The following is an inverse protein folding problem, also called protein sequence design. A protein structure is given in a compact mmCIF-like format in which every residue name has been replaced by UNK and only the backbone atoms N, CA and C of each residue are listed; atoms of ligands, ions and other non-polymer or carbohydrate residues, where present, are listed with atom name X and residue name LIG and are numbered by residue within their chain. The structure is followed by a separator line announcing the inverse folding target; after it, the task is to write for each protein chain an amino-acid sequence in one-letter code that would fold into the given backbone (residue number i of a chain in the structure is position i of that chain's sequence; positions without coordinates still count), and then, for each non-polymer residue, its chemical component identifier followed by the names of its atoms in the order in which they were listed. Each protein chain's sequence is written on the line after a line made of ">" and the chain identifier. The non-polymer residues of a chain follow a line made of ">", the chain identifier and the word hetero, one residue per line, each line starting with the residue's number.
data_IF_950420884083
#
_entry.id   IF_950420884083
#
_cell.length_a   1.000
_cell.length_b   1.000
_cell.length_c   1.000
_cell.angle_alpha   90.00
_cell.angle_beta   90.00
_cell.angle_gamma   90.00
#
_symmetry.space_group_name_H-M   'P 1'
#
loop_
_entity.id
_entity.type
_entity.pdbx_description
1 polymer ?
#
# COMPACT_ATOMS: atom_id res chain seq x y z
N UNK A 1 2.38 3.18 56.66
CA UNK A 1 2.37 3.43 55.42
C UNK A 1 2.46 2.84 54.18
N UNK A 2 0.94 1.96 54.06
CA UNK A 2 0.84 1.15 52.76
C UNK A 2 0.12 1.77 51.89
N UNK A 3 0.89 1.84 50.93
CA UNK A 3 0.38 2.32 49.63
C UNK A 3 -1.04 1.58 48.63
N UNK A 4 -1.75 2.14 48.30
CA UNK A 4 -2.67 1.95 47.22
C UNK A 4 -2.40 1.06 46.54
N UNK A 5 -2.62 -0.58 46.19
CA UNK A 5 -2.64 -1.19 45.10
C UNK A 5 -3.59 -1.32 44.37
N UNK A 6 -3.32 -0.20 43.07
CA UNK A 6 -4.50 -0.07 42.03
C UNK A 6 -3.85 -0.88 40.57
N UNK A 7 -4.33 -1.87 41.03
CA UNK A 7 -4.68 -3.04 40.05
C UNK A 7 -5.65 -2.61 38.60
N UNK A 8 -5.51 -2.46 37.35
CA UNK A 8 -6.49 -1.94 36.77
C UNK A 8 -7.76 -3.32 36.48
N UNK A 9 -8.76 -3.02 37.08
CA UNK A 9 -10.11 -4.28 36.71
C UNK A 9 -10.14 -4.55 35.40
N UNK A 10 -9.85 -6.02 34.94
CA UNK A 10 -10.44 -7.10 33.76
C UNK A 10 -11.50 -6.15 33.15
N UNK A 11 -12.22 -5.31 32.95
CA UNK A 11 -12.94 -4.82 32.10
C UNK A 11 -12.68 -3.47 31.26
N UNK A 12 -11.35 -2.81 31.74
CA UNK A 12 -11.29 -2.06 31.06
C UNK A 12 -10.03 -2.02 29.80
N UNK A 13 -9.85 -3.32 29.97
CA UNK A 13 -8.40 -3.84 29.39
C UNK A 13 -9.47 -4.21 28.18
N UNK A 14 -10.20 -5.06 28.21
CA UNK A 14 -11.12 -5.23 27.04
C UNK A 14 -12.02 -4.30 25.95
N UNK A 15 -12.60 -3.81 26.77
CA UNK A 15 -13.14 -2.48 26.03
C UNK A 15 -12.54 -1.30 25.36
N UNK A 16 -11.15 -1.27 25.73
CA UNK A 16 -9.82 -0.66 24.98
C UNK A 16 -9.60 -1.20 23.71
N UNK A 17 -9.08 -2.62 24.18
CA UNK A 17 -9.10 -3.37 22.93
C UNK A 17 -10.20 -3.67 21.51
N UNK A 18 -11.57 -3.63 22.23
CA UNK A 18 -12.51 -3.60 20.88
C UNK A 18 -12.17 -2.30 20.36
N UNK A 19 -12.68 -1.51 21.47
CA UNK A 19 -12.38 0.33 20.58
C UNK A 19 -11.30 0.09 19.63
N UNK A 20 -10.14 0.23 20.50
CA UNK A 20 -8.97 -0.17 19.08
C UNK A 20 -9.39 -0.60 17.84
N UNK A 21 -9.27 -1.80 17.67
CA UNK A 21 -9.81 -3.15 16.59
C UNK A 21 -10.70 -2.79 15.93
N UNK A 22 -11.75 -1.37 16.28
CA UNK A 22 -12.74 -1.09 15.62
C UNK A 22 -12.61 0.21 14.94
N UNK A 23 -11.64 1.04 15.44
CA UNK A 23 -10.91 2.33 14.94
C UNK A 23 -9.73 1.83 14.03
N UNK A 24 -9.12 0.25 13.87
CA UNK A 24 -8.44 -0.08 12.82
C UNK A 24 -9.36 -0.50 11.65
N UNK A 25 -10.09 -0.82 11.69
CA UNK A 25 -11.19 -1.91 10.79
C UNK A 25 -12.02 -0.33 10.08
N UNK A 26 -12.46 0.53 10.97
CA UNK A 26 -12.97 1.68 10.37
C UNK A 26 -11.82 2.50 9.40
N UNK A 27 -10.54 2.87 9.80
CA UNK A 27 -9.36 3.26 9.05
C UNK A 27 -8.99 2.50 8.04
N UNK A 28 -9.11 1.17 8.62
CA UNK A 28 -8.69 0.34 7.11
C UNK A 28 -9.74 0.21 5.79
N UNK A 29 -11.33 0.56 6.48
CA UNK A 29 -12.21 0.61 5.40
C UNK A 29 -12.57 1.82 4.76
N UNK A 30 -11.58 2.76 5.33
CA UNK A 30 -11.83 4.16 4.66
C UNK A 30 -10.43 4.35 3.41
N UNK A 31 -9.23 3.11 4.22
CA UNK A 31 -8.00 2.98 2.96
C UNK A 31 -8.23 2.10 1.80
N UNK A 32 -9.10 1.51 2.35
CA UNK A 32 -9.85 0.29 0.92
C UNK A 32 -9.74 0.69 -0.24
N UNK A 33 -10.20 2.01 -0.66
CA UNK A 33 -10.65 2.46 -2.07
C UNK A 33 -8.86 2.82 -2.47
N UNK A 34 -8.28 3.07 -1.89
CA UNK A 34 -6.97 3.83 -2.21
C UNK A 34 -5.87 2.41 -2.01
N UNK A 35 -5.79 1.55 -1.44
CA UNK A 35 -5.25 0.54 -1.47
C UNK A 35 -4.81 -0.60 -2.71
N UNK A 36 -6.17 -0.23 -3.46
CA UNK A 36 -6.55 -0.87 -4.82
C UNK A 36 -5.18 0.11 -5.87
N UNK A 37 -4.97 0.82 -5.46
CA UNK A 37 -3.90 1.54 -6.56
C UNK A 37 -3.03 1.51 -6.29
N UNK A 38 -2.47 1.02 -4.32
CA UNK A 38 -1.37 1.05 -4.62
C UNK A 38 -0.55 -0.65 -4.63
N UNK A 39 -1.52 -1.25 -4.97
CA UNK A 39 -1.48 -2.87 -5.65
C UNK A 39 -0.88 -2.10 -7.19
N UNK A 40 -1.75 -1.63 -7.94
CA UNK A 40 -1.36 -1.09 -9.34
C UNK A 40 0.58 -0.83 -9.09
N UNK A 41 0.56 0.07 -8.39
CA UNK A 41 1.56 0.62 -8.30
C UNK A 41 2.95 -0.49 -8.15
N UNK A 42 2.33 -1.03 -6.99
CA UNK A 42 3.78 -2.11 -6.37
C UNK A 42 3.30 -3.25 -7.76
N UNK A 43 2.42 -3.57 -8.50
CA UNK A 43 2.61 -4.31 -9.73
C UNK A 43 3.34 -4.14 -10.50
N UNK A 44 3.15 -2.95 -11.13
CA UNK A 44 3.61 -2.35 -12.02
C UNK A 44 5.72 -1.81 -11.88
N UNK A 45 6.05 -1.26 -10.59
CA UNK A 45 7.15 -2.07 -10.20
C UNK A 45 7.99 -3.04 -10.01
N UNK A 46 7.16 -4.19 -9.50
CA UNK A 46 7.54 -5.80 -9.54
C UNK A 46 8.04 -6.24 -11.09
N UNK A 47 6.81 -5.67 -12.22
CA UNK A 47 6.69 -6.59 -13.37
C UNK A 47 8.19 -5.78 -14.48
N UNK A 48 8.33 -4.41 -13.94
CA UNK A 48 9.32 -3.72 -14.74
C UNK A 48 10.99 -4.37 -14.16
N UNK A 49 10.89 -4.33 -12.80
CA UNK A 49 12.04 -4.64 -12.15
C UNK A 49 12.41 -6.33 -12.31
N UNK A 50 11.04 -7.05 -12.51
CA UNK A 50 11.65 -8.37 -12.85
C UNK A 50 11.97 -8.97 -14.25
N UNK A 51 11.12 -8.10 -15.36
CA UNK A 51 12.05 -7.57 -16.46
C UNK A 51 13.17 -7.10 -16.58
N UNK A 52 13.81 -5.96 -15.79
CA UNK A 52 15.15 -5.96 -15.57
C UNK A 52 16.01 -6.94 -15.32
N UNK A 53 15.78 -7.40 -14.06
CA UNK A 53 16.41 -8.48 -13.44
C UNK A 53 16.68 -9.67 -14.64
N UNK A 54 15.73 -10.09 -15.15
CA UNK A 54 15.74 -11.35 -16.03
C UNK A 54 17.12 -10.87 -17.23
N UNK A 55 16.95 -10.03 -17.75
CA UNK A 55 18.07 -9.32 -18.71
C UNK A 55 19.10 -9.47 -18.48
N UNK A 56 19.30 -8.44 -17.18
CA UNK A 56 20.55 -8.58 -16.73
C UNK A 56 20.92 -9.37 -15.93
N UNK A 57 20.42 -10.93 -15.59
CA UNK A 57 21.05 -12.05 -15.09
C UNK A 57 21.41 -12.92 -16.92
N UNK A 58 20.43 -12.69 -17.56
CA UNK A 58 21.04 -13.62 -19.19
C UNK A 58 22.68 -12.81 -19.50
N UNK A 59 22.88 -11.56 -19.20
CA UNK A 59 23.97 -10.58 -19.94
C UNK A 59 25.25 -10.85 -18.40
N UNK A 60 25.33 -11.66 -17.63
CA UNK A 60 26.49 -12.09 -16.97
C UNK A 60 26.51 -10.94 -15.61
N UNK A 61 25.13 -10.14 -15.11
CA UNK A 61 25.58 -9.85 -13.42
C UNK A 61 25.59 -8.47 -13.63
N UNK A 62 25.31 -7.37 -14.39
CA UNK A 62 24.97 -6.03 -13.74
C UNK A 62 23.40 -5.96 -12.92
N UNK A 63 23.36 -4.36 -13.01
CA UNK A 63 21.75 -4.24 -12.35
C UNK A 63 21.58 -3.20 -12.91
N UNK A 64 21.87 -2.96 -14.16
CA UNK A 64 22.00 -1.76 -14.87
C UNK A 64 20.22 -1.77 -15.48
N UNK A 65 20.01 -3.16 -16.06
CA UNK A 65 18.74 -3.01 -16.46
C UNK A 65 17.30 -3.48 -15.95
N UNK A 66 17.74 -3.58 -14.65
CA UNK A 66 16.82 -4.12 -13.07
C UNK A 66 16.43 -2.60 -12.90
N UNK A 67 17.73 -1.60 -12.35
CA UNK A 67 18.00 -0.19 -11.48
C UNK A 67 16.41 0.54 -13.15
N UNK A 68 17.10 0.57 -14.40
CA UNK A 68 16.42 1.51 -15.65
C UNK A 68 14.88 0.65 -15.42
N UNK A 69 14.55 -0.49 -15.49
CA UNK A 69 13.04 -0.90 -15.30
C UNK A 69 12.72 -0.81 -14.01
N UNK A 70 13.58 -0.64 -12.85
CA UNK A 70 12.76 -0.19 -11.78
C UNK A 70 11.72 1.34 -11.59
N UNK A 71 13.39 1.89 -12.39
CA UNK A 71 12.48 3.51 -12.38
C UNK A 71 11.32 3.88 -13.56
N UNK A 72 11.55 3.10 -14.23
CA UNK A 72 10.20 3.22 -15.70
C UNK A 72 9.25 2.52 -15.06
N UNK A 73 9.07 1.36 -14.18
CA UNK A 73 8.02 0.75 -13.35
C UNK A 73 7.36 2.18 -11.95
N UNK A 74 8.45 3.33 -11.65
CA UNK A 74 7.92 3.82 -10.92
C UNK A 74 7.11 4.88 -11.58
N UNK A 75 7.62 5.47 -12.57
CA UNK A 75 7.73 6.36 -13.40
C UNK A 75 5.85 6.21 -14.19
N UNK A 76 5.91 4.82 -14.60
CA UNK A 76 4.64 4.38 -15.28
C UNK A 76 3.53 4.32 -14.21
N UNK A 77 3.91 3.47 -13.26
CA UNK A 77 3.16 3.54 -11.71
C UNK A 77 2.66 5.11 -11.19
N UNK A 78 3.56 5.77 -11.12
CA UNK A 78 2.80 7.22 -10.56
C UNK A 78 2.13 7.92 -11.79
N UNK A 79 2.61 7.77 -12.74
CA UNK A 79 1.62 8.42 -13.47
C UNK A 79 0.49 7.94 -13.82
N UNK A 80 0.31 6.68 -13.92
CA UNK A 80 -0.89 6.21 -13.82
C UNK A 80 -2.06 6.26 -12.02
N UNK A 81 -0.78 6.15 -11.11
CA UNK A 81 -1.58 7.32 -9.98
C UNK A 81 -2.43 8.24 -10.16
N UNK A 82 -1.30 9.16 -10.75
CA UNK A 82 -1.85 10.41 -10.74
C UNK A 82 -2.81 10.78 -11.70
N UNK A 83 -2.66 9.75 -13.11
CA UNK A 83 -4.06 10.15 -13.57
C UNK A 83 -5.82 9.46 -12.98
N UNK A 84 -5.33 8.52 -12.44
CA UNK A 84 -6.66 7.48 -11.68
C UNK A 84 -7.13 8.54 -10.48
N UNK A 85 -6.12 9.38 -10.07
CA UNK A 85 -6.56 10.39 -8.75
C UNK A 85 -6.91 11.43 -9.15
N UNK A 86 -6.35 12.29 -10.32
CA UNK A 86 -6.80 13.23 -10.85
C UNK A 86 -7.88 13.16 -12.04
N UNK A 87 -8.35 12.27 -12.27
CA UNK A 87 -9.85 12.18 -13.77
C UNK A 87 -9.71 10.74 -13.47
N UNK A 88 -11.50 10.65 -12.77
CA UNK A 88 -12.60 11.21 -13.98
C UNK A 88 -13.60 11.37 -13.42
N UNK A 89 -14.59 12.73 -12.94
CA UNK A 89 -15.49 12.71 -13.02
C UNK A 89 -16.33 11.80 -14.68
N UNK A 90 -17.28 11.56 -14.28
CA UNK A 90 -18.08 10.88 -15.51
C UNK A 90 -17.71 10.69 -16.29
N UNK A 91 -17.22 9.31 -16.97
CA UNK A 91 -17.52 8.99 -18.43
C UNK A 91 -18.00 7.56 -18.45
N UNK A 92 -18.90 6.96 -17.90
CA UNK A 92 -19.86 6.19 -17.82
C UNK A 92 -21.80 6.03 -18.11
N UNK A 93 -22.38 7.67 -18.54
CA UNK A 93 -23.50 7.77 -18.46
C UNK A 93 -23.45 8.09 -20.42
N UNK A 94 -23.54 6.66 -20.99
CA UNK A 94 -23.68 6.62 -22.39
C UNK A 94 -23.55 4.79 -22.44
N UNK A 95 -24.60 4.28 -22.88
CA UNK A 95 -25.71 4.02 -23.19
C UNK A 95 -26.50 2.81 -22.84
#
# INVERSE_FOLDING_TARGET
>A
MTTPSNKPEPRESKEKDRSTLESLGDAYREMAPYLNIGYFFLAAIALFAGIGYYIDRSRGGGSFYTVLGAVLGVVTGFYNFIKTVSGTPDKDRKK
#
